data_IF_250922533431
#
_entry.id   IF_250922533431
#
_cell.length_a   1.000
_cell.length_b   1.000
_cell.length_c   1.000
_cell.angle_alpha   90.00
_cell.angle_beta   90.00
_cell.angle_gamma   90.00
#
_symmetry.space_group_name_H-M   'P 1'
#
loop_
_entity.id
_entity.type
_entity.pdbx_description
1 polymer ?
#
# COMPACT_ATOMS: atom_id res chain seq x y z
N UNK A 1 -6.91 100.99 35.30
CA UNK A 1 -7.91 99.47 34.20
C UNK A 1 -6.76 98.82 34.12
N UNK A 2 -6.58 97.75 34.62
CA UNK A 2 -5.58 96.75 34.46
C UNK A 2 -6.41 95.29 34.22
N UNK A 3 -6.51 94.96 32.57
CA UNK A 3 -6.60 93.70 31.80
C UNK A 3 -6.14 92.64 32.75
N UNK A 4 -6.20 91.69 33.48
CA UNK A 4 -5.25 90.49 34.36
C UNK A 4 -5.19 89.53 32.73
N UNK A 5 -4.22 88.74 33.21
CA UNK A 5 -3.76 87.70 31.59
C UNK A 5 -4.71 86.43 32.15
N UNK A 6 -5.77 86.03 31.27
CA UNK A 6 -6.44 84.35 31.28
C UNK A 6 -5.05 83.81 30.91
N UNK A 7 -4.84 82.77 32.02
CA UNK A 7 -3.78 81.71 31.41
C UNK A 7 -4.18 80.62 32.44
N UNK A 8 -5.11 79.95 32.41
CA UNK A 8 -5.67 78.46 32.70
C UNK A 8 -6.57 77.70 32.41
N UNK A 9 -6.37 76.97 31.24
CA UNK A 9 -7.45 75.99 30.70
C UNK A 9 -7.08 74.68 29.62
N UNK A 10 -5.80 74.51 29.49
CA UNK A 10 -5.57 73.22 28.96
C UNK A 10 -4.52 72.25 29.96
N UNK A 11 -5.17 71.43 30.93
CA UNK A 11 -4.33 70.32 31.05
C UNK A 11 -4.85 69.46 30.21
N UNK A 12 -3.54 68.69 29.68
CA UNK A 12 -3.64 67.28 29.03
C UNK A 12 -3.95 66.59 29.84
N UNK A 13 -5.15 65.67 29.29
CA UNK A 13 -5.75 64.23 29.72
C UNK A 13 -4.33 63.55 29.68
N UNK A 14 -4.03 63.05 30.83
CA UNK A 14 -3.18 61.98 30.51
C UNK A 14 -3.84 60.81 30.25
N UNK A 15 -3.25 60.22 29.47
CA UNK A 15 -4.24 58.99 28.95
C UNK A 15 -3.07 58.34 29.38
N UNK A 16 -3.02 57.27 30.31
CA UNK A 16 -2.30 55.95 31.12
C UNK A 16 -2.16 55.16 30.08
N UNK A 17 -2.06 55.29 28.81
CA UNK A 17 -2.28 54.25 28.04
C UNK A 17 -0.64 53.45 28.40
N UNK A 18 -1.09 52.52 29.29
CA UNK A 18 0.52 51.85 29.79
C UNK A 18 0.48 50.82 28.32
N UNK A 19 1.89 51.46 27.65
CA UNK A 19 2.36 50.54 26.60
C UNK A 19 2.84 49.27 27.15
N UNK A 20 2.38 47.87 26.37
CA UNK A 20 2.64 46.88 27.43
C UNK A 20 4.28 46.70 26.32
N UNK A 21 5.07 47.15 27.60
CA UNK A 21 6.59 46.59 27.61
C UNK A 21 7.09 45.45 26.30
N UNK A 22 7.65 45.38 25.26
CA UNK A 22 7.99 44.77 24.29
C UNK A 22 8.17 43.43 24.99
N UNK A 23 9.37 43.66 26.04
CA UNK A 23 9.34 42.39 26.72
C UNK A 23 8.82 41.73 27.31
N UNK A 24 7.32 42.07 27.69
CA UNK A 24 6.52 41.21 28.37
C UNK A 24 5.64 40.37 27.11
N UNK A 25 5.86 41.05 25.86
CA UNK A 25 4.72 40.58 24.66
C UNK A 25 5.75 39.33 24.25
N UNK A 26 7.00 39.64 24.20
CA UNK A 26 7.94 38.88 24.11
C UNK A 26 8.41 37.18 24.48
N UNK A 27 7.97 37.87 26.11
CA UNK A 27 8.03 36.70 26.92
C UNK A 27 6.59 35.41 27.16
N UNK A 28 5.30 36.15 26.69
CA UNK A 28 4.01 36.05 26.32
C UNK A 28 4.13 34.67 25.28
N UNK A 29 4.68 35.39 24.24
CA UNK A 29 4.99 34.77 23.00
C UNK A 29 5.52 33.29 23.33
N UNK A 30 6.61 33.62 23.82
CA UNK A 30 7.87 32.11 24.01
C UNK A 30 7.08 31.21 25.19
N UNK A 31 6.15 31.77 26.17
CA UNK A 31 5.59 30.70 26.73
C UNK A 31 4.53 29.79 25.68
N UNK A 32 3.45 30.83 25.11
CA UNK A 32 2.62 30.09 24.13
C UNK A 32 3.46 28.89 23.69
N UNK A 33 4.67 29.49 22.66
CA UNK A 33 5.33 28.20 21.73
C UNK A 33 5.94 27.29 22.44
N UNK A 34 5.98 27.36 23.70
CA UNK A 34 6.98 26.51 24.24
C UNK A 34 5.37 25.69 24.66
N UNK A 35 5.01 25.87 25.25
CA UNK A 35 3.47 25.10 25.83
C UNK A 35 2.77 24.40 24.87
N UNK A 36 2.51 25.32 23.24
CA UNK A 36 2.11 24.41 22.35
C UNK A 36 3.46 23.21 21.99
N UNK A 37 4.51 23.83 21.78
CA UNK A 37 5.66 22.54 21.88
C UNK A 37 5.66 21.13 22.50
N UNK A 38 5.42 21.72 24.09
CA UNK A 38 4.96 20.25 24.59
C UNK A 38 3.96 19.86 24.60
N UNK A 39 2.77 19.93 24.36
CA UNK A 39 1.43 19.64 23.94
C UNK A 39 1.59 18.67 22.94
N UNK A 40 2.58 19.27 21.26
CA UNK A 40 2.43 18.50 20.32
C UNK A 40 3.57 17.14 20.80
N UNK A 41 4.20 17.55 21.61
CA UNK A 41 5.74 15.86 22.10
C UNK A 41 4.62 15.29 23.33
N UNK A 42 4.03 16.04 23.90
CA UNK A 42 2.86 14.92 24.80
C UNK A 42 1.95 14.06 23.77
N UNK A 43 0.94 14.84 22.44
CA UNK A 43 0.34 14.17 21.75
C UNK A 43 0.98 13.16 21.01
N UNK A 44 2.26 13.12 20.80
CA UNK A 44 3.21 12.35 19.76
C UNK A 44 3.52 11.60 20.56
N UNK A 45 4.39 11.11 21.97
CA UNK A 45 4.92 10.33 22.86
C UNK A 45 3.12 9.74 23.12
N UNK A 46 2.05 10.16 23.49
CA UNK A 46 0.81 9.37 23.68
C UNK A 46 0.35 8.42 22.24
N UNK A 47 0.77 9.21 21.65
CA UNK A 47 0.11 8.30 20.40
C UNK A 47 1.05 7.36 19.95
N UNK A 48 2.29 7.45 19.70
CA UNK A 48 3.39 6.25 20.06
C UNK A 48 3.19 5.15 20.81
N UNK A 49 3.00 5.73 22.46
CA UNK A 49 2.26 4.42 23.18
C UNK A 49 1.14 3.66 22.69
N UNK A 50 0.34 4.36 22.64
CA UNK A 50 -1.09 3.87 22.08
C UNK A 50 -0.65 2.80 20.86
N UNK A 51 0.23 3.38 20.08
CA UNK A 51 0.72 2.15 18.93
C UNK A 51 0.97 1.13 19.28
N UNK A 52 2.17 1.42 20.15
CA UNK A 52 3.18 0.10 20.75
C UNK A 52 2.58 -0.73 21.37
N UNK A 53 1.52 -0.19 22.24
CA UNK A 53 0.34 -1.23 22.83
C UNK A 53 -0.47 -2.06 22.14
N UNK A 54 -0.78 -1.26 20.66
CA UNK A 54 -1.83 -2.16 20.02
C UNK A 54 -1.76 -3.07 19.42
N UNK A 55 -0.02 -3.19 18.87
CA UNK A 55 0.99 -3.72 18.09
C UNK A 55 1.54 -4.81 19.38
N UNK A 56 1.76 -4.63 20.45
CA UNK A 56 1.84 -5.86 21.16
C UNK A 56 0.37 -6.88 21.48
N UNK A 57 -0.42 -6.24 21.96
CA UNK A 57 -1.73 -6.49 21.51
C UNK A 57 -1.80 -7.59 20.20
N UNK A 58 -1.89 -7.11 19.34
CA UNK A 58 -1.96 -7.60 18.14
C UNK A 58 -1.19 -9.12 17.90
N UNK A 59 0.36 -8.60 18.51
CA UNK A 59 1.31 -9.67 18.33
C UNK A 59 1.14 -10.83 19.07
N UNK A 60 1.14 -10.83 20.05
CA UNK A 60 0.49 -11.78 20.87
C UNK A 60 -0.61 -12.73 20.44
N UNK A 61 -1.76 -12.03 19.85
CA UNK A 61 -3.19 -12.83 19.68
C UNK A 61 -2.93 -13.61 18.11
N UNK A 62 -1.84 -13.49 17.42
CA UNK A 62 -1.53 -13.73 16.40
C UNK A 62 -0.38 -14.70 16.28
N UNK A 63 0.24 -14.92 17.62
CA UNK A 63 1.23 -15.57 18.12
C UNK A 63 1.62 -17.25 17.79
N UNK A 64 2.09 -17.73 16.64
CA UNK A 64 2.14 -19.22 16.55
C UNK A 64 2.57 -19.91 17.87
N UNK A 65 1.54 -20.81 18.34
CA UNK A 65 2.54 -21.35 19.48
C UNK A 65 2.37 -22.99 19.76
N UNK A 66 1.73 -23.44 18.41
CA UNK A 66 2.07 -25.28 18.14
C UNK A 66 3.02 -25.11 18.07
N UNK A 67 3.42 -26.97 18.61
CA UNK A 67 4.64 -27.29 18.48
C UNK A 67 5.88 -27.65 17.51
N UNK A 68 4.82 -27.74 16.24
CA UNK A 68 5.17 -27.98 14.84
C UNK A 68 5.51 -26.29 14.00
N UNK A 69 4.71 -25.49 14.54
CA UNK A 69 4.39 -23.77 14.28
C UNK A 69 5.37 -23.36 13.82
N UNK A 70 5.11 -22.25 12.77
CA UNK A 70 6.74 -21.63 11.74
C UNK A 70 6.13 -20.24 12.30
N UNK A 71 6.68 -19.14 12.69
CA UNK A 71 6.85 -17.89 12.23
C UNK A 71 8.43 -17.38 12.34
N UNK A 72 8.99 -17.57 10.91
CA UNK A 72 10.16 -16.85 10.36
C UNK A 72 9.46 -15.70 9.61
N UNK A 73 11.16 -14.48 9.86
CA UNK A 73 11.06 -13.73 8.97
C UNK A 73 12.44 -13.10 8.48
N UNK A 74 12.60 -13.17 7.39
CA UNK A 74 14.62 -12.87 7.06
C UNK A 74 14.34 -12.20 5.61
N UNK A 75 15.52 -12.09 5.71
CA UNK A 75 16.05 -11.44 3.81
C UNK A 75 16.71 -12.94 2.91
N UNK A 76 16.22 -12.71 2.08
CA UNK A 76 17.18 -13.86 1.02
C UNK A 76 17.53 -13.25 0.29
N UNK A 77 18.50 -13.13 -0.38
CA UNK A 77 19.37 -13.27 -1.94
C UNK A 77 18.59 -14.11 -2.91
N UNK A 78 17.31 -12.87 -3.82
CA UNK A 78 16.96 -12.88 -4.61
C UNK A 78 17.45 -12.62 -5.92
N UNK A 79 17.19 -12.37 -6.84
CA UNK A 79 17.61 -11.46 -8.17
C UNK A 79 18.73 -10.79 -7.60
N UNK A 80 19.79 -10.97 -7.51
CA UNK A 80 20.91 -10.26 -6.59
C UNK A 80 20.61 -9.29 -5.87
N UNK A 81 19.70 -9.12 -5.12
CA UNK A 81 19.13 -8.55 -3.91
C UNK A 81 18.81 -9.25 -2.68
N UNK A 82 19.23 -8.40 -1.32
CA UNK A 82 18.27 -8.82 -0.54
C UNK A 82 16.52 -8.68 -0.58
N UNK A 83 15.83 -9.93 -0.77
CA UNK A 83 14.71 -9.37 -0.19
C UNK A 83 13.79 -10.34 0.84
N UNK A 84 12.39 -9.28 1.24
CA UNK A 84 12.10 -9.98 2.74
C UNK A 84 11.25 -11.07 2.06
N UNK A 85 11.23 -11.94 3.53
CA UNK A 85 10.41 -13.01 3.13
C UNK A 85 9.65 -13.15 4.77
N UNK A 86 8.21 -13.58 4.89
CA UNK A 86 7.62 -14.10 5.91
C UNK A 86 6.90 -15.34 5.72
N UNK A 87 7.39 -16.29 6.64
CA UNK A 87 6.85 -17.56 6.61
C UNK A 87 6.33 -17.75 7.53
N UNK A 88 4.56 -18.34 7.62
CA UNK A 88 3.82 -18.31 9.01
C UNK A 88 3.08 -19.72 8.65
N UNK A 89 2.56 -20.20 9.97
CA UNK A 89 1.59 -21.61 9.95
C UNK A 89 1.82 -22.10 11.21
N UNK A 90 0.27 -22.55 11.43
CA UNK A 90 0.52 -23.45 12.63
C UNK A 90 1.52 -24.83 12.71
N UNK A 91 1.38 -25.67 11.45
CA UNK A 91 2.45 -26.62 11.10
C UNK A 91 2.89 -26.60 10.11
N UNK A 92 3.98 -26.71 9.81
CA UNK A 92 5.18 -26.20 8.49
C UNK A 92 4.84 -27.44 8.06
N UNK A 93 4.11 -28.63 8.57
CA UNK A 93 3.97 -30.01 6.93
C UNK A 93 3.00 -29.77 6.07
N UNK A 94 2.00 -28.25 6.70
CA UNK A 94 0.94 -27.78 5.99
C UNK A 94 1.69 -27.48 4.44
N UNK A 95 0.65 -27.86 3.45
CA UNK A 95 0.67 -26.91 2.29
C UNK A 95 1.31 -25.76 2.48
N UNK A 96 2.40 -25.26 1.17
CA UNK A 96 2.76 -23.90 1.47
C UNK A 96 1.95 -23.25 0.20
N UNK A 97 1.34 -22.16 0.57
CA UNK A 97 1.01 -21.14 -0.14
C UNK A 97 2.15 -19.67 -0.43
N UNK A 98 2.27 -19.47 -1.46
CA UNK A 98 3.27 -17.94 -2.25
C UNK A 98 2.55 -17.35 -2.33
N UNK A 99 2.46 -15.99 -1.78
CA UNK A 99 1.51 -15.35 -2.09
C UNK A 99 2.00 -14.06 -2.71
N UNK A 100 1.61 -13.20 -3.84
CA UNK A 100 2.31 -12.38 -4.78
C UNK A 100 1.63 -11.60 -4.57
N UNK A 101 1.95 -10.04 -4.05
CA UNK A 101 0.93 -9.20 -3.41
C UNK A 101 0.75 -8.06 -4.79
N UNK A 102 -0.18 -7.38 -4.73
CA UNK A 102 -0.47 -6.60 -5.90
C UNK A 102 0.44 -5.28 -5.59
N UNK A 103 -0.13 -4.39 -6.52
CA UNK A 103 0.73 -2.93 -7.20
C UNK A 103 1.11 -2.62 -8.01
N UNK A 104 2.70 -2.08 -8.74
CA UNK A 104 3.69 -2.91 -8.24
C UNK A 104 3.79 -1.77 -7.20
N UNK A 105 5.04 -2.85 -6.25
CA UNK A 105 5.59 -1.83 -4.82
C UNK A 105 4.34 -2.10 -3.77
N UNK A 106 3.17 -2.68 -3.58
CA UNK A 106 2.57 -3.44 -2.27
C UNK A 106 3.30 -3.87 -1.18
N UNK A 107 2.62 -4.53 -0.35
CA UNK A 107 3.07 -5.16 0.55
C UNK A 107 1.89 -6.15 1.13
N UNK A 108 2.08 -7.24 1.72
CA UNK A 108 0.76 -8.14 2.37
C UNK A 108 1.38 -8.56 3.61
N UNK A 109 2.89 -8.27 4.27
CA UNK A 109 3.27 -8.88 5.38
C UNK A 109 2.89 -7.60 5.99
N UNK A 110 2.43 -6.62 6.33
CA UNK A 110 2.33 -5.40 6.85
C UNK A 110 0.26 -5.84 7.44
N UNK A 111 -0.56 -6.71 6.37
CA UNK A 111 -1.51 -7.12 6.52
C UNK A 111 -1.63 -8.96 7.00
N UNK A 112 -0.46 -9.51 7.78
CA UNK A 112 -0.41 -10.38 8.19
C UNK A 112 -1.62 -11.20 8.82
N UNK A 113 -2.66 -10.56 9.71
CA UNK A 113 -4.20 -10.30 10.00
C UNK A 113 -4.74 -10.96 9.44
N UNK A 114 -5.19 -10.69 7.49
CA UNK A 114 -5.61 -10.94 6.78
C UNK A 114 -5.79 -12.70 6.66
N UNK A 115 -4.50 -13.35 6.84
CA UNK A 115 -4.14 -14.30 6.42
C UNK A 115 -4.00 -15.41 7.71
N UNK A 116 -4.17 -15.02 8.92
CA UNK A 116 -4.42 -15.79 9.95
C UNK A 116 -5.77 -17.11 9.80
N UNK A 117 -6.52 -16.95 9.26
CA UNK A 117 -7.79 -17.71 9.09
C UNK A 117 -6.62 -19.21 8.86
N UNK A 118 -5.95 -18.84 7.25
CA UNK A 118 -5.28 -20.09 6.39
C UNK A 118 -3.78 -20.76 7.40
N UNK A 119 -3.50 -19.79 8.32
CA UNK A 119 -2.35 -20.26 8.98
C UNK A 119 -2.63 -21.31 9.70
N UNK A 120 -3.47 -22.12 9.73
CA UNK A 120 -4.15 -23.38 10.62
C UNK A 120 -4.18 -24.75 8.99
N UNK A 121 -4.23 -24.30 8.21
CA UNK A 121 -4.48 -25.42 7.22
C UNK A 121 -3.40 -25.03 6.32
N UNK A 122 -2.28 -24.31 6.01
CA UNK A 122 -1.31 -23.56 5.29
C UNK A 122 -0.45 -22.90 6.00
N UNK A 123 0.93 -22.96 5.47
CA UNK A 123 2.10 -22.50 5.76
C UNK A 123 2.29 -21.50 4.65
N UNK A 124 1.68 -19.97 4.79
CA UNK A 124 1.88 -19.12 4.24
C UNK A 124 2.55 -18.21 4.42
N UNK A 125 3.43 -17.96 3.10
CA UNK A 125 4.62 -17.61 2.56
C UNK A 125 4.21 -15.59 1.80
N UNK A 126 4.73 -14.89 2.53
CA UNK A 126 4.34 -13.54 2.34
C UNK A 126 5.65 -12.87 1.63
N UNK A 127 5.76 -12.22 0.65
CA UNK A 127 6.98 -11.91 0.27
C UNK A 127 7.15 -10.55 -0.20
N UNK A 128 7.54 -9.46 0.18
CA UNK A 128 7.82 -7.76 -0.44
C UNK A 128 8.48 -8.07 -1.77
N UNK A 129 8.36 -8.21 -2.66
CA UNK A 129 8.80 -7.75 -3.62
C UNK A 129 10.14 -6.88 -4.21
N UNK A 130 10.25 -7.41 -4.92
CA UNK A 130 11.64 -5.66 -5.52
C UNK A 130 10.56 -4.38 -5.51
N UNK A 131 11.38 -3.13 -4.96
CA UNK A 131 10.57 -2.42 -5.15
C UNK A 131 9.61 -2.15 -3.85
N UNK A 132 9.40 -3.29 -3.30
CA UNK A 132 8.09 -2.89 -2.10
C UNK A 132 8.61 -3.70 -0.41
N UNK A 133 7.98 -2.73 0.39
CA UNK A 133 8.17 -2.87 1.70
C UNK A 133 9.65 -2.52 2.29
N UNK A 134 9.84 -4.25 2.50
CA UNK A 134 11.44 -4.13 3.51
C UNK A 134 12.34 -4.44 2.88
N UNK A 135 12.07 -5.18 1.73
CA UNK A 135 13.02 -5.12 0.28
C UNK A 135 13.27 -3.45 -0.35
N UNK A 136 12.31 -2.56 -0.58
CA UNK A 136 12.69 -1.23 -0.49
C UNK A 136 13.97 -0.64 0.50
N UNK A 137 13.61 -1.18 1.62
CA UNK A 137 13.96 -0.37 2.49
C UNK A 137 15.44 -0.91 2.22
N UNK A 138 16.56 -2.08 2.36
CA UNK A 138 17.93 -2.42 2.18
C UNK A 138 17.92 -1.95 0.39
N UNK A 139 17.15 -1.76 -0.44
CA UNK A 139 18.24 -1.47 -2.02
C UNK A 139 17.84 0.20 -2.57
N UNK A 140 17.00 0.41 -1.81
CA UNK A 140 16.73 1.96 -1.80
C UNK A 140 16.23 2.28 -3.48
N UNK A 141 15.72 3.56 -3.60
CA UNK A 141 14.72 3.98 -4.94
C UNK A 141 15.63 3.56 -6.07
N UNK A 142 16.99 3.50 -6.28
CA UNK A 142 16.94 2.99 -7.61
C UNK A 142 16.60 2.18 -8.20
N UNK A 143 16.60 1.11 -7.22
CA UNK A 143 16.05 -0.38 -7.78
C UNK A 143 14.92 -0.49 -8.84
N UNK A 144 14.37 0.81 -8.92
CA UNK A 144 13.02 1.00 -9.81
C UNK A 144 13.51 0.46 -10.95
N UNK A 145 14.92 0.73 -11.62
CA UNK A 145 15.63 0.86 -12.97
C UNK A 145 15.56 -0.65 -13.36
N UNK A 146 15.47 -1.40 -12.17
CA UNK A 146 15.65 -2.94 -12.89
C UNK A 146 13.71 -3.61 -12.54
N UNK A 147 13.32 -2.94 -12.42
CA UNK A 147 12.13 -3.72 -12.54
C UNK A 147 11.10 -3.91 -13.89
N UNK A 148 11.40 -5.20 -14.15
CA UNK A 148 10.48 -5.45 -15.29
C UNK A 148 9.32 -6.75 -15.12
N UNK A 149 8.36 -6.84 -15.86
CA UNK A 149 7.74 -7.87 -15.46
C UNK A 149 8.18 -9.60 -16.08
N UNK A 150 9.26 -9.57 -16.60
CA UNK A 150 10.67 -10.50 -16.83
C UNK A 150 11.01 -10.81 -15.53
N UNK A 151 11.73 -9.90 -14.85
CA UNK A 151 12.93 -9.81 -14.20
C UNK A 151 12.20 -9.80 -13.05
N UNK A 152 11.01 -9.43 -12.44
CA UNK A 152 10.13 -9.58 -11.55
C UNK A 152 9.47 -11.32 -11.60
N UNK A 153 9.03 -12.01 -12.89
CA UNK A 153 9.20 -13.01 -12.51
C UNK A 153 9.85 -13.91 -12.49
N UNK A 154 11.37 -14.13 -12.72
CA UNK A 154 12.48 -14.88 -11.90
C UNK A 154 12.66 -14.65 -10.73
N UNK A 155 13.02 -13.28 -9.99
CA UNK A 155 12.80 -13.19 -8.37
C UNK A 155 11.59 -14.83 -7.99
N UNK A 156 10.34 -13.98 -8.34
CA UNK A 156 9.19 -15.19 -7.87
C UNK A 156 9.80 -16.52 -8.45
N UNK A 157 10.14 -16.85 -8.54
CA UNK A 157 10.60 -18.50 -9.41
C UNK A 157 11.98 -18.49 -8.79
N UNK A 158 12.59 -17.98 -8.41
CA UNK A 158 13.93 -17.37 -7.51
C UNK A 158 13.15 -17.91 -5.74
N UNK A 159 12.35 -16.89 -5.36
CA UNK A 159 11.47 -17.37 -4.52
C UNK A 159 10.82 -18.51 -4.18
N UNK A 160 10.34 -19.34 -5.71
CA UNK A 160 9.80 -20.37 -4.93
C UNK A 160 10.59 -21.75 -4.95
N UNK A 161 11.92 -21.68 -5.74
CA UNK A 161 12.92 -22.17 -5.22
C UNK A 161 13.22 -22.33 -3.99
N UNK A 162 13.91 -21.32 -3.34
CA UNK A 162 13.86 -21.00 -2.18
C UNK A 162 13.38 -21.45 -1.00
N UNK A 163 11.58 -21.00 -0.84
CA UNK A 163 10.39 -21.51 -0.03
C UNK A 163 10.86 -23.30 0.07
N UNK A 164 10.42 -24.06 -1.45
CA UNK A 164 10.48 -25.28 -1.56
C UNK A 164 11.43 -26.04 -0.84
N UNK A 165 12.88 -25.31 -1.19
CA UNK A 165 14.21 -26.14 -0.12
C UNK A 165 14.02 -25.85 1.07
N UNK A 166 13.36 -25.07 1.51
CA UNK A 166 13.77 -24.44 2.76
C UNK A 166 12.62 -24.98 3.83
N UNK A 167 11.37 -25.13 3.07
CA UNK A 167 10.55 -26.20 3.54
C UNK A 167 10.51 -27.47 3.30
N UNK A 168 11.43 -28.04 2.81
CA UNK A 168 11.29 -29.18 2.36
C UNK A 168 10.07 -29.74 0.78
N UNK A 169 9.36 -29.36 0.61
CA UNK A 169 8.39 -29.20 -0.04
C UNK A 169 8.76 -29.87 -1.87
N UNK A 170 8.59 -30.77 -2.61
CA UNK A 170 8.46 -30.81 -3.89
C UNK A 170 7.59 -29.48 -4.62
N UNK A 171 6.57 -28.86 -3.83
CA UNK A 171 5.56 -27.95 -4.68
C UNK A 171 5.16 -27.36 -3.86
N UNK A 172 4.75 -25.85 -4.53
CA UNK A 172 4.08 -24.98 -3.73
C UNK A 172 2.70 -24.48 -4.20
N UNK A 173 1.51 -24.04 -3.63
CA UNK A 173 0.42 -23.66 -4.24
C UNK A 173 0.82 -22.05 -4.41
N UNK A 174 0.23 -21.37 -5.96
CA UNK A 174 0.34 -19.89 -6.43
C UNK A 174 -0.51 -19.33 -5.75
N UNK A 175 -0.54 -18.38 -5.29
CA UNK A 175 -1.72 -17.17 -5.30
C UNK A 175 -1.13 -15.81 -5.59
N UNK A 176 -1.61 -15.16 -6.56
CA UNK A 176 -1.17 -13.74 -7.22
C UNK A 176 -2.69 -13.08 -7.34
N UNK A 177 -2.37 -11.72 -6.92
CA UNK A 177 -3.41 -10.84 -6.66
C UNK A 177 -3.09 -9.23 -7.66
N UNK A 178 -4.04 -8.88 -8.19
CA UNK A 178 -3.86 -8.16 -9.17
C UNK A 178 -2.77 -7.99 -10.07
N UNK A 179 -1.78 -6.69 -10.25
CA UNK A 179 -0.55 -7.04 -10.24
C UNK A 179 0.91 -8.35 -10.36
N UNK A 180 0.46 -9.22 -9.05
CA UNK A 180 0.95 -10.12 -8.17
C UNK A 180 0.29 -11.34 -9.75
N UNK A 181 -1.09 -10.95 -10.01
CA UNK A 181 -1.55 -12.32 -10.43
C UNK A 181 -0.79 -12.36 -12.24
N UNK A 182 -0.63 -11.14 -12.84
CA UNK A 182 0.30 -10.85 -14.04
C UNK A 182 1.45 -11.94 -14.04
N UNK A 183 2.46 -11.53 -12.61
CA UNK A 183 3.30 -12.90 -12.02
C UNK A 183 3.59 -14.28 -11.89
N UNK A 184 1.90 -14.04 -11.66
CA UNK A 184 1.51 -15.36 -10.72
C UNK A 184 1.42 -16.15 -12.36
N UNK A 185 0.38 -16.14 -13.13
CA UNK A 185 0.56 -16.38 -14.52
C UNK A 185 1.72 -16.88 -15.46
N UNK A 186 2.75 -15.69 -15.56
CA UNK A 186 4.08 -16.07 -16.18
C UNK A 186 4.69 -17.04 -14.98
N UNK A 187 4.67 -17.13 -14.09
CA UNK A 187 5.68 -18.46 -13.11
C UNK A 187 5.38 -19.15 -13.35
N UNK A 188 3.49 -20.06 -13.60
CA UNK A 188 2.89 -21.01 -13.34
C UNK A 188 3.17 -21.50 -14.89
N UNK A 189 3.52 -20.54 -16.26
CA UNK A 189 3.67 -21.01 -17.29
C UNK A 189 4.89 -21.61 -17.83
N UNK A 190 6.03 -20.48 -16.88
CA UNK A 190 7.49 -20.87 -17.47
C UNK A 190 8.00 -21.87 -16.59
N UNK A 191 7.42 -22.51 -15.41
CA UNK A 191 8.03 -23.38 -14.50
C UNK A 191 6.45 -24.14 -13.55
N UNK A 192 5.76 -24.67 -14.69
CA UNK A 192 4.48 -25.91 -13.66
C UNK A 192 4.92 -26.33 -12.88
N UNK A 193 6.52 -27.17 -12.85
CA UNK A 193 7.03 -28.48 -12.30
C UNK A 193 7.06 -27.69 -10.92
N UNK A 194 7.15 -26.63 -10.37
CA UNK A 194 7.10 -26.07 -9.06
C UNK A 194 5.94 -25.72 -8.54
N UNK A 195 4.58 -26.18 -8.99
CA UNK A 195 3.66 -25.42 -8.33
C UNK A 195 2.72 -26.82 -8.35
N UNK A 196 1.61 -26.97 -7.61
CA UNK A 196 -0.05 -28.07 -7.76
C UNK A 196 -0.75 -27.01 -8.23
N UNK A 197 -0.91 -25.71 -7.81
CA UNK A 197 -1.87 -24.88 -8.45
C UNK A 197 -1.66 -23.27 -8.40
N UNK A 198 -2.15 -22.72 -9.67
CA UNK A 198 -2.77 -21.67 -9.35
C UNK A 198 -3.12 -20.82 -8.85
N UNK A 199 -3.41 -20.33 -8.22
CA UNK A 199 -5.02 -19.09 -7.52
C UNK A 199 -4.93 -17.52 -8.19
N UNK A 200 -5.39 -16.97 -8.69
CA UNK A 200 -5.38 -15.96 -9.42
C UNK A 200 -6.89 -15.16 -8.51
N UNK A 201 -6.66 -13.70 -7.99
CA UNK A 201 -7.40 -13.36 -7.41
C UNK A 201 -7.35 -11.46 -8.12
N UNK A 202 -8.47 -10.81 -8.66
CA UNK A 202 -8.14 -9.67 -9.18
C UNK A 202 -7.38 -9.98 -10.49
N UNK A 203 -7.86 -11.20 -11.47
CA UNK A 203 -7.27 -11.19 -12.09
C UNK A 203 -6.55 -10.53 -13.38
N UNK A 204 -5.48 -9.86 -13.49
CA UNK A 204 -5.12 -9.54 -14.82
C UNK A 204 -5.57 -10.29 -15.81
N UNK A 205 -5.65 -10.13 -16.87
CA UNK A 205 -6.18 -10.96 -18.42
C UNK A 205 -6.48 -10.24 -19.18
N UNK A 206 -6.81 -8.83 -19.23
CA UNK A 206 -6.43 -8.33 -20.52
C UNK A 206 -6.88 -6.45 -20.08
N UNK A 207 -5.96 -5.84 -19.40
CA UNK A 207 -5.87 -5.16 -19.21
C UNK A 207 -6.00 -3.65 -20.54
N UNK A 208 -5.77 -3.67 -21.21
CA UNK A 208 -6.43 -2.54 -22.24
C UNK A 208 -7.92 -2.69 -21.90
N UNK A 209 -8.51 -3.51 -22.40
CA UNK A 209 -9.92 -3.95 -22.45
C UNK A 209 -10.33 -3.63 -20.97
N UNK A 210 -9.93 -4.18 -19.98
CA UNK A 210 -10.46 -3.71 -18.58
C UNK A 210 -10.78 -1.96 -18.52
N UNK A 211 -8.91 -1.35 -18.97
CA UNK A 211 -8.98 0.03 -18.02
C UNK A 211 -10.36 0.93 -19.36
N UNK A 212 -10.40 0.55 -21.09
CA UNK A 212 -11.75 0.81 -21.33
C UNK A 212 -12.80 1.16 -21.02
N UNK A 213 -13.32 -0.23 -20.22
CA UNK A 213 -14.65 -0.84 -19.31
C UNK A 213 -14.82 -0.11 -18.59
N UNK A 214 -13.81 0.36 -17.62
CA UNK A 214 -13.74 0.70 -16.14
C UNK A 214 -13.59 2.41 -16.19
N UNK A 215 -13.22 2.87 -17.19
CA UNK A 215 -13.77 4.29 -17.78
C UNK A 215 -14.66 4.72 -18.16
N UNK A 216 -15.49 4.05 -18.94
CA UNK A 216 -16.57 4.20 -19.23
C UNK A 216 -17.80 3.87 -17.79
N UNK A 217 -17.47 2.53 -17.07
CA UNK A 217 -18.46 2.72 -15.55
C UNK A 217 -18.01 3.65 -15.12
N UNK A 218 -17.12 4.59 -14.56
CA UNK A 218 -16.39 5.72 -13.59
C UNK A 218 -17.57 7.28 -14.21
N UNK A 219 -17.02 6.75 -15.67
CA UNK A 219 -17.92 8.45 -16.09
C UNK A 219 -19.53 8.02 -16.09
N UNK A 220 -20.16 6.59 -16.79
CA UNK A 220 -21.68 6.33 -16.81
C UNK A 220 -22.17 7.13 -15.03
N UNK A 221 -21.12 6.54 -13.74
CA UNK A 221 -21.91 6.52 -12.35
C UNK A 221 -21.57 7.92 -11.69
N UNK A 222 -20.40 8.61 -12.23
CA UNK A 222 -19.91 10.34 -12.25
C UNK A 222 -21.19 11.02 -12.84
N UNK A 223 -21.67 10.51 -13.78
CA UNK A 223 -22.80 11.33 -14.40
C UNK A 223 -24.06 11.11 -13.74
N UNK A 224 -24.31 9.74 -13.00
CA UNK A 224 -26.09 9.05 -12.45
C UNK A 224 -25.82 9.38 -11.11
N UNK A 225 -24.60 10.03 -10.42
CA UNK A 225 -24.40 10.81 -9.21
C UNK A 225 -24.61 12.20 -8.92
N UNK A 226 -24.36 12.87 -10.45
CA UNK A 226 -24.26 14.23 -10.62
C UNK A 226 -23.25 14.81 -9.97
N UNK A 227 -22.24 14.13 -10.51
CA UNK A 227 -20.87 14.51 -9.92
C UNK A 227 -19.98 15.46 -10.91
N UNK A 228 -20.20 16.24 -10.97
CA UNK A 228 -19.75 17.89 -11.82
C UNK A 228 -18.04 16.98 -11.79
N UNK A 229 -17.98 17.13 -10.85
CA UNK A 229 -15.92 17.36 -10.81
C UNK A 229 -15.56 15.83 -10.90
N UNK A 230 -15.88 15.06 -10.98
CA UNK A 230 -15.56 13.72 -11.15
C UNK A 230 -15.39 13.72 -12.85
N UNK A 231 -16.56 13.78 -13.33
CA UNK A 231 -16.90 13.98 -15.22
C UNK A 231 -15.72 15.05 -15.39
N UNK A 232 -15.72 16.46 -14.67
CA UNK A 232 -14.39 16.87 -15.17
C UNK A 232 -13.44 16.39 -15.10
N UNK A 233 -12.76 15.54 -14.29
CA UNK A 233 -11.52 14.60 -13.89
C UNK A 233 -11.33 13.73 -15.03
N UNK A 234 -12.42 12.89 -15.16
CA UNK A 234 -12.25 11.89 -16.20
C UNK A 234 -11.94 12.87 -17.30
N UNK A 235 -12.93 13.48 -18.11
CA UNK A 235 -12.56 14.20 -19.34
C UNK A 235 -11.02 14.92 -19.48
N UNK A 236 -10.55 15.39 -18.50
CA UNK A 236 -9.37 16.10 -18.69
C UNK A 236 -8.15 15.22 -18.40
N UNK A 237 -8.36 13.57 -18.27
CA UNK A 237 -7.54 12.22 -18.40
C UNK A 237 -7.64 12.10 -19.62
N UNK A 238 -8.84 11.76 -20.08
CA UNK A 238 -9.64 11.42 -21.31
C UNK A 238 -9.59 9.71 -21.05
N UNK A 239 -10.02 9.01 -22.62
CA UNK A 239 -9.57 7.55 -22.54
C UNK A 239 -8.24 6.98 -22.17
N UNK A 240 -8.25 5.85 -21.96
CA UNK A 240 -7.48 4.77 -21.71
C UNK A 240 -6.81 4.74 -23.57
N UNK A 241 -5.52 4.56 -24.13
CA UNK A 241 -4.39 4.52 -22.97
C UNK A 241 -3.83 5.37 -21.99
N UNK A 242 -3.52 5.47 -21.24
CA UNK A 242 -3.27 6.42 -20.29
C UNK A 242 -1.23 6.70 -20.22
N UNK A 243 -1.03 8.21 -21.00
CA UNK A 243 0.58 8.12 -21.39
C UNK A 243 1.17 8.51 -20.25
N UNK A 244 0.39 9.14 -18.64
CA UNK A 244 1.70 9.56 -17.79
C UNK A 244 1.40 9.22 -16.29
N UNK A 245 1.81 8.92 -15.25
CA UNK A 245 1.78 8.51 -14.00
C UNK A 245 0.95 9.07 -13.27
N UNK A 246 0.76 10.59 -13.88
CA UNK A 246 -0.46 11.54 -13.09
C UNK A 246 -1.89 11.31 -13.76
N UNK A 247 -1.90 11.23 -14.96
CA UNK A 247 -3.62 10.51 -15.57
C UNK A 247 -3.24 9.37 -15.24
N UNK A 248 -2.79 8.18 -14.59
CA UNK A 248 -2.73 6.92 -14.02
C UNK A 248 -3.40 7.22 -13.15
N UNK A 249 -3.30 7.84 -11.94
CA UNK A 249 -3.14 8.10 -10.65
C UNK A 249 -4.15 8.74 -10.55
N UNK A 250 -4.48 10.21 -11.35
CA UNK A 250 -6.21 11.08 -11.05
C UNK A 250 -7.21 10.02 -11.64
N UNK A 251 -7.17 8.65 -12.81
CA UNK A 251 -8.09 8.14 -12.86
C UNK A 251 -7.88 7.09 -11.54
N UNK A 252 -6.99 5.95 -11.15
CA UNK A 252 -7.88 5.43 -10.12
C UNK A 252 -8.29 5.94 -8.98
N UNK A 253 -7.94 7.12 -8.26
CA UNK A 253 -8.61 8.00 -7.40
C UNK A 253 -10.10 8.09 -7.72
N UNK A 254 -10.07 8.11 -8.93
CA UNK A 254 -11.60 9.00 -9.12
C UNK A 254 -12.27 7.22 -9.29
N UNK A 255 -11.66 6.33 -9.53
CA UNK A 255 -12.31 4.95 -9.46
C UNK A 255 -12.62 4.56 -8.03
N UNK A 256 -11.81 4.53 -7.02
CA UNK A 256 -11.82 4.55 -6.15
C UNK A 256 -13.64 4.86 -5.35
N UNK A 257 -13.48 6.12 -5.65
CA UNK A 257 -15.00 6.59 -5.15
C UNK A 257 -16.39 6.00 -5.08
N UNK A 258 -16.29 5.54 -7.17
CA UNK A 258 -17.04 4.35 -7.74
C UNK A 258 -17.48 2.93 -6.86
N UNK A 259 -16.16 2.56 -6.09
CA UNK A 259 -16.01 1.00 -5.94
C UNK A 259 -16.92 0.97 -4.60
N UNK A 260 -17.31 -0.40 -4.84
CA UNK A 260 -18.18 -0.79 -3.66
C UNK A 260 -17.14 -1.23 -2.42
N UNK A 261 -17.47 -0.53 -1.31
CA UNK A 261 -16.74 -1.34 -0.12
C UNK A 261 -16.13 -0.49 0.42
N UNK A 262 -16.63 0.72 0.78
CA UNK A 262 -15.65 2.16 1.53
C UNK A 262 -15.58 1.21 2.70
N UNK A 263 -16.37 0.26 3.54
CA UNK A 263 -16.31 -0.41 5.00
C UNK A 263 -15.02 -0.54 5.74
N UNK A 264 -13.50 -0.87 4.84
CA UNK A 264 -12.80 -1.40 5.13
C UNK A 264 -11.85 -0.02 5.28
N UNK A 265 -11.06 0.14 6.09
CA UNK A 265 -10.01 1.42 6.80
C UNK A 265 -8.87 0.62 7.01
N UNK A 266 -8.11 0.54 5.43
CA UNK A 266 -6.47 -0.38 5.96
C UNK A 266 -5.44 0.63 6.13
N UNK A 267 -5.91 1.81 6.42
CA UNK A 267 -4.82 2.63 7.23
C UNK A 267 -4.73 2.34 8.34
N UNK A 268 -6.19 2.04 9.38
CA UNK A 268 -5.69 1.71 10.74
C UNK A 268 -4.63 0.63 11.44
N UNK A 269 -5.24 -0.43 9.89
CA UNK A 269 -4.65 -1.92 10.44
C UNK A 269 -3.37 -1.36 9.97
N UNK A 270 -2.46 -0.67 8.89
CA UNK A 270 -1.04 -0.71 8.73
C UNK A 270 -0.59 0.07 9.86
N UNK A 271 -1.39 1.16 10.62
CA UNK A 271 -0.08 1.80 11.57
C UNK A 271 -0.24 0.77 13.24
N UNK A 272 -0.58 -0.17 13.22
CA UNK A 272 -0.95 -0.93 14.08
C UNK A 272 -0.07 -2.22 13.58
N UNK A 273 0.08 -2.64 12.61
CA UNK A 273 0.78 -3.86 12.29
C UNK A 273 1.38 -4.29 13.01
N UNK A 274 1.96 -5.60 13.65
CA UNK A 274 2.63 -6.02 14.43
C UNK A 274 4.06 -5.97 13.61
N UNK A 275 4.93 -5.58 14.42
CA UNK A 275 6.47 -5.25 14.02
C UNK A 275 7.08 -4.53 13.06
N UNK A 276 6.39 -3.66 12.28
CA UNK A 276 6.17 -2.43 11.88
C UNK A 276 6.60 -1.61 12.45
N UNK A 277 7.81 -0.85 11.91
CA UNK A 277 8.17 0.98 12.44
C UNK A 277 7.67 1.78 11.55
N UNK A 278 7.52 2.83 11.99
CA UNK A 278 7.27 3.79 11.46
C UNK A 278 7.59 4.29 9.94
N UNK A 279 8.86 3.47 9.84
CA UNK A 279 10.08 3.55 9.14
C UNK A 279 9.50 2.32 7.60
N UNK A 280 9.33 1.29 8.22
CA UNK A 280 8.17 0.54 7.28
C UNK A 280 6.85 0.99 6.68
N UNK A 281 6.71 1.74 7.66
CA UNK A 281 5.22 2.24 6.98
C UNK A 281 5.97 3.15 5.61
N UNK A 282 6.64 4.10 6.06
CA UNK A 282 7.24 5.03 4.82
C UNK A 282 7.92 4.34 3.92
N UNK A 283 8.38 3.59 4.26
CA UNK A 283 9.16 2.57 2.64
C UNK A 283 7.57 1.53 1.94
N UNK A 284 6.85 1.37 2.98
CA UNK A 284 5.48 1.11 2.30
C UNK A 284 4.83 2.21 1.28
N UNK A 285 4.49 3.09 1.75
CA UNK A 285 4.21 4.33 0.99
C UNK A 285 4.90 5.00 -0.65
N UNK A 286 6.08 4.37 -0.35
CA UNK A 286 7.08 4.87 -0.93
C UNK A 286 6.81 3.67 -2.23
N UNK A 287 6.63 2.65 -2.08
CA UNK A 287 6.61 1.40 -2.58
C UNK A 287 5.88 1.60 -3.76
N UNK A 288 4.44 2.57 -3.00
CA UNK A 288 3.13 2.28 -4.13
C UNK A 288 3.69 3.87 -4.62
N UNK A 289 4.31 4.80 -4.50
CA UNK A 289 4.21 5.87 -4.83
C UNK A 289 5.21 6.65 -6.06
N UNK A 290 6.30 5.98 -5.18
CA UNK A 290 7.66 6.25 -5.98
C UNK A 290 8.49 5.29 -6.57
N UNK A 291 8.82 4.38 -6.60
CA UNK A 291 9.24 2.90 -6.69
C UNK A 291 8.61 2.75 -8.28
N UNK A 292 7.22 2.54 -8.56
CA UNK A 292 6.87 2.32 -9.37
C UNK A 292 7.01 3.09 -11.09
N UNK A 293 7.87 2.30 -11.91
CA UNK A 293 8.11 3.43 -12.99
C UNK A 293 7.17 3.64 -14.32
N UNK A 294 7.03 4.79 -15.00
CA UNK A 294 6.29 4.80 -15.92
C UNK A 294 6.40 3.47 -16.61
N UNK A 295 7.84 2.78 -16.87
CA UNK A 295 7.63 1.42 -18.08
C UNK A 295 7.38 0.69 -16.85
N UNK A 296 7.08 0.20 -15.84
CA UNK A 296 6.39 -0.96 -15.00
C UNK A 296 5.21 -1.10 -15.34
N UNK A 297 4.43 0.09 -15.06
CA UNK A 297 2.90 0.13 -15.39
C UNK A 297 2.68 0.07 -16.76
N UNK A 298 3.32 0.73 -17.72
CA UNK A 298 3.10 0.57 -19.36
C UNK A 298 3.17 -0.81 -19.30
N UNK A 299 3.94 -1.39 -19.07
CA UNK A 299 4.18 -3.28 -18.84
C UNK A 299 2.60 -4.12 -18.62
N UNK A 300 2.07 -3.60 -17.71
CA UNK A 300 1.42 -4.06 -16.71
C UNK A 300 -0.31 -3.43 -17.35
N UNK A 301 -0.07 -2.43 -17.87
CA UNK A 301 -1.50 -1.70 -18.72
C UNK A 301 -1.57 -2.62 -19.87
N UNK A 302 -0.57 -2.56 -20.10
CA UNK A 302 -0.18 -3.24 -21.55
C UNK A 302 -0.66 -4.77 -21.88
N UNK A 303 -0.97 -5.22 -20.58
CA UNK A 303 -0.89 -6.99 -20.77
C UNK A 303 -1.92 -7.29 -21.34
N UNK A 304 -1.87 -8.23 -22.22
CA UNK A 304 -2.83 -8.98 -22.54
C UNK A 304 -2.38 -10.39 -22.84
N UNK A 305 -2.62 -11.02 -21.50
CA UNK A 305 -2.51 -12.47 -21.04
C UNK A 305 -3.53 -13.78 -21.91
N UNK A 306 -4.75 -12.99 -22.41
CA UNK A 306 -5.33 -13.94 -23.50
C UNK A 306 -4.78 -14.03 -24.32
N UNK A 307 -4.11 -13.23 -25.69
CA UNK A 307 -3.23 -13.68 -26.42
C UNK A 307 -2.59 -14.58 -26.06
N UNK A 308 -1.67 -14.80 -25.07
CA UNK A 308 -0.92 -16.19 -24.40
C UNK A 308 -1.70 -17.70 -24.38
N UNK A 309 -3.02 -17.58 -24.96
CA UNK A 309 -3.52 -18.61 -25.02
C UNK A 309 -4.05 -19.46 -23.34
N UNK A 310 -5.12 -19.93 -23.21
CA UNK A 310 -5.62 -20.66 -21.70
C UNK A 310 -4.65 -22.00 -21.28
N UNK A 311 -3.76 -22.25 -21.86
CA UNK A 311 -2.87 -23.33 -21.94
C UNK A 311 -2.72 -23.53 -20.80
N UNK A 312 -2.43 -23.85 -19.34
CA UNK A 312 -1.68 -24.51 -18.35
C UNK A 312 -1.12 -26.04 -18.03
N UNK A 313 -0.31 -26.43 -17.51
CA UNK A 313 -0.37 -27.44 -17.27
C UNK A 313 -0.30 -27.75 -15.84
N UNK A 314 -0.87 -26.78 -14.76
CA UNK A 314 -1.21 -27.16 -13.52
C UNK A 314 -2.76 -26.76 -13.30
N UNK A 315 -3.68 -27.13 -12.23
CA UNK A 315 -4.68 -26.45 -12.04
C UNK A 315 -4.53 -25.34 -11.83
N UNK A 316 -5.88 -24.10 -12.19
CA UNK A 316 -6.03 -22.92 -12.18
C UNK A 316 -7.10 -22.60 -11.66
N UNK A 317 -7.45 -21.95 -10.55
CA UNK A 317 -8.24 -21.11 -9.49
C UNK A 317 -8.42 -19.70 -10.15
N UNK A 318 -9.71 -19.65 -10.15
CA UNK A 318 -9.65 -17.73 -10.44
C UNK A 318 -10.79 -17.54 -9.25
N UNK A 319 -10.62 -16.15 -8.61
CA UNK A 319 -11.42 -15.91 -8.12
C UNK A 319 -11.96 -14.30 -8.22
N UNK A 320 -12.82 -13.95 -7.67
CA UNK A 320 -13.06 -12.36 -8.19
C UNK A 320 -12.75 -11.82 -6.46
N UNK A 321 -12.28 -10.87 -6.16
CA UNK A 321 -12.59 -9.97 -5.48
C UNK A 321 -13.77 -8.85 -6.34
N UNK A 322 -15.10 -8.74 -5.78
CA UNK A 322 -16.15 -8.12 -6.09
C UNK A 322 -15.21 -6.90 -6.04
N UNK A 323 -14.41 -5.83 -6.69
CA UNK A 323 -14.31 -4.50 -7.39
C UNK A 323 -14.74 -4.54 -8.78
N UNK A 324 -16.33 -3.66 -8.37
CA UNK A 324 -17.16 -3.50 -9.17
C UNK A 324 -16.92 -3.40 -10.81
N UNK A 325 -15.47 -2.75 -11.16
CA UNK A 325 -15.18 -2.69 -12.65
C UNK A 325 -14.76 -4.15 -13.31
N UNK A 326 -14.22 -4.86 -12.38
CA UNK A 326 -14.20 -6.09 -12.83
C UNK A 326 -14.80 -7.35 -12.82
N UNK A 327 -16.30 -6.96 -11.68
CA UNK A 327 -17.26 -7.29 -11.99
C UNK A 327 -18.12 -7.53 -13.11
N UNK A 328 -17.86 -6.48 -13.67
CA UNK A 328 -18.53 -5.74 -15.22
C UNK A 328 -17.89 -6.88 -16.33
N UNK A 329 -16.92 -7.26 -16.59
CA UNK A 329 -16.21 -8.29 -17.22
C UNK A 329 -16.60 -9.57 -17.11
N UNK A 330 -16.86 -10.32 -15.84
CA UNK A 330 -17.39 -11.89 -15.70
C UNK A 330 -18.83 -12.00 -16.11
N UNK A 331 -20.02 -10.95 -16.14
CA UNK A 331 -21.16 -11.20 -16.39
C UNK A 331 -21.12 -10.27 -18.07
N UNK A 332 -20.56 -10.87 -18.59
CA UNK A 332 -20.62 -10.45 -20.26
C UNK A 332 -19.67 -11.11 -20.71
#
# INVERSE_FOLDING_TARGET
MGLGPVDSLWQPCSTKGGEIPLVKIWRAIRIVFLCGFALLVLLACTGLALRGHRQHVIARAIAIRTPNGIDERMYVQIGGINQWVQIRGQDRNNPVILCLHGGPGGSWVVQTTVFLPWEKDFTVVQWDQRGAGRTLETTGPTIADTMSVDHMTQDGLEVSDFVRNHLHKDKIILLGFSWGSLLGVQMAKQRPDLFYAYVGTGQISNMPKAQQLSYAYVLEKAHAAKDARAVQRLESVGPPPFDSLDTIGTFFQTLEKYECDSDRNPGASVLTAPNYSLWDIYNLIRGFAVVPTLAVYHEMLSADLLSRGPDFRIPVFLSEFVFTAECALVRA
#
